data_IF_894404102220
#
_entry.id   IF_894404102220
#
_cell.length_a   1.000
_cell.length_b   1.000
_cell.length_c   1.000
_cell.angle_alpha   90.00
_cell.angle_beta   90.00
_cell.angle_gamma   90.00
#
_symmetry.space_group_name_H-M   'P 1'
#
loop_
_entity.id
_entity.type
_entity.pdbx_description
1 polymer ?
#
# COMPACT_ATOMS: atom_id res chain seq x y z
N UNK A 1 20.95 -16.64 4.49
CA UNK A 1 20.30 -14.83 4.91
C UNK A 1 20.94 -14.07 3.36
N UNK A 2 22.21 -14.42 3.73
CA UNK A 2 22.74 -13.71 2.49
C UNK A 2 22.32 -13.57 0.92
N UNK A 3 20.97 -14.37 0.59
CA UNK A 3 21.03 -14.83 -0.38
C UNK A 3 19.20 -13.86 -0.62
N UNK A 4 18.49 -13.62 0.35
CA UNK A 4 17.80 -12.69 0.83
C UNK A 4 17.97 -11.68 1.20
N UNK A 5 19.06 -11.20 1.54
CA UNK A 5 19.20 -10.00 1.91
C UNK A 5 19.66 -9.05 0.22
N UNK A 6 20.43 -10.17 -0.71
CA UNK A 6 20.72 -9.69 -1.94
C UNK A 6 19.28 -9.74 -2.83
N UNK A 7 18.60 -10.33 -2.47
CA UNK A 7 16.88 -9.93 -3.43
C UNK A 7 16.02 -8.89 -3.20
N UNK A 8 16.51 -8.43 -1.58
CA UNK A 8 16.19 -7.38 -0.86
C UNK A 8 16.54 -5.88 -1.61
N UNK A 9 17.51 -6.48 -2.18
CA UNK A 9 19.05 -4.86 -2.53
C UNK A 9 18.40 -5.34 -4.17
N UNK A 10 18.28 -5.90 -5.08
CA UNK A 10 17.71 -6.28 -6.27
C UNK A 10 16.43 -5.21 -6.63
N UNK A 11 15.55 -5.81 -5.41
CA UNK A 11 13.93 -5.13 -5.75
C UNK A 11 14.01 -3.71 -5.22
N UNK A 12 15.22 -3.09 -4.37
CA UNK A 12 15.00 -1.73 -3.52
C UNK A 12 15.77 -1.04 -5.27
N UNK A 13 16.32 -1.63 -5.87
CA UNK A 13 17.18 -0.82 -7.31
C UNK A 13 15.88 -1.28 -8.03
N UNK A 14 15.14 -1.97 -8.58
CA UNK A 14 14.43 -1.85 -9.49
C UNK A 14 13.33 -1.41 -9.13
N UNK A 15 12.27 -1.69 -7.95
CA UNK A 15 10.99 -1.89 -7.92
C UNK A 15 10.65 -0.07 -7.93
N UNK A 16 11.28 1.02 -7.68
CA UNK A 16 11.08 2.24 -7.60
C UNK A 16 10.61 2.35 -9.51
N UNK A 17 11.47 2.22 -9.78
CA UNK A 17 11.01 1.84 -11.69
C UNK A 17 10.11 1.08 -11.99
N UNK A 18 9.76 -0.02 -11.69
CA UNK A 18 8.53 -0.95 -11.64
C UNK A 18 7.21 -0.14 -11.33
N UNK A 19 6.94 0.35 -10.30
CA UNK A 19 6.10 1.17 -9.62
C UNK A 19 5.51 2.60 -10.88
N UNK A 20 7.11 3.04 -11.38
CA UNK A 20 6.75 4.12 -12.31
C UNK A 20 5.87 3.85 -13.59
N UNK A 21 6.10 2.73 -13.80
CA UNK A 21 6.06 2.15 -15.00
C UNK A 21 4.70 1.67 -15.32
N UNK A 22 4.14 0.98 -13.80
CA UNK A 22 2.32 0.38 -13.46
C UNK A 22 1.53 1.47 -13.54
N UNK A 23 2.45 2.53 -12.62
CA UNK A 23 1.16 4.24 -12.43
C UNK A 23 1.02 4.49 -13.55
N UNK A 24 2.10 4.42 -14.57
CA UNK A 24 1.99 5.21 -15.71
C UNK A 24 1.03 4.16 -16.40
N UNK A 25 0.91 3.11 -16.92
CA UNK A 25 -0.20 1.90 -17.60
C UNK A 25 -1.30 2.31 -17.04
N UNK A 26 -1.44 2.30 -15.73
CA UNK A 26 -3.02 2.98 -14.94
C UNK A 26 -3.81 3.90 -15.53
N UNK A 27 -2.84 4.98 -15.62
CA UNK A 27 -3.20 6.11 -15.88
C UNK A 27 -3.45 6.42 -17.20
N UNK A 28 -3.04 5.17 -18.00
CA UNK A 28 -3.51 5.59 -19.43
C UNK A 28 -4.49 4.88 -19.78
N UNK A 29 -4.52 3.37 -19.29
CA UNK A 29 -6.10 2.72 -19.31
C UNK A 29 -6.97 3.70 -18.54
N UNK A 30 -7.20 4.46 -17.33
CA UNK A 30 -8.30 5.01 -16.56
C UNK A 30 -8.65 6.08 -17.36
N UNK A 31 -7.48 7.08 -17.81
CA UNK A 31 -7.89 8.00 -19.22
C UNK A 31 -8.74 7.28 -20.65
N UNK A 32 -8.83 6.05 -20.92
CA UNK A 32 -9.08 5.70 -21.99
C UNK A 32 -10.77 5.59 -21.99
N UNK A 33 -11.11 5.71 -20.77
CA UNK A 33 -12.44 5.68 -20.39
C UNK A 33 -13.27 6.57 -20.72
N UNK A 34 -12.41 7.81 -20.97
CA UNK A 34 -13.23 9.25 -21.58
C UNK A 34 -13.96 8.80 -23.03
N UNK A 35 -14.37 7.51 -23.73
CA UNK A 35 -14.65 7.07 -24.85
C UNK A 35 -16.08 6.73 -24.55
N UNK A 36 -17.24 6.93 -25.32
CA UNK A 36 -18.60 5.86 -25.09
C UNK A 36 -18.56 5.01 -25.32
N UNK A 37 -18.49 4.18 -24.19
CA UNK A 37 -18.27 2.58 -23.63
C UNK A 37 -19.70 1.92 -24.00
N UNK A 38 -19.94 0.61 -24.62
CA UNK A 38 -21.09 0.20 -24.17
C UNK A 38 -20.99 -0.41 -22.63
N UNK A 39 -22.12 -1.12 -21.71
CA UNK A 39 -21.76 -1.72 -20.54
C UNK A 39 -21.14 -2.65 -20.22
N UNK A 40 -20.61 -3.68 -21.77
CA UNK A 40 -19.98 -4.31 -21.38
C UNK A 40 -18.51 -4.16 -21.54
N UNK A 41 -18.03 -3.33 -22.55
CA UNK A 41 -16.87 -2.77 -22.76
C UNK A 41 -16.19 -2.09 -21.78
N UNK A 42 -17.43 -1.33 -20.77
CA UNK A 42 -17.16 -0.77 -19.38
C UNK A 42 -16.60 -1.30 -18.73
N UNK A 43 -17.24 -2.58 -18.26
CA UNK A 43 -17.50 -3.42 -17.20
C UNK A 43 -15.79 -4.19 -17.25
N UNK A 44 -15.35 -4.28 -18.55
CA UNK A 44 -14.14 -5.07 -19.09
C UNK A 44 -13.02 -4.38 -18.65
N UNK A 45 -13.24 -2.44 -18.67
CA UNK A 45 -12.79 -1.75 -18.35
C UNK A 45 -12.28 -1.14 -17.41
N UNK A 46 -13.27 -1.41 -16.57
CA UNK A 46 -13.12 -0.91 -15.24
C UNK A 46 -12.36 -2.57 -14.01
N UNK A 47 -12.59 -3.53 -14.68
CA UNK A 47 -11.76 -4.91 -14.40
C UNK A 47 -10.48 -4.44 -14.75
N UNK A 48 -9.76 -4.23 -15.69
CA UNK A 48 -8.57 -3.65 -16.22
C UNK A 48 -8.01 -2.50 -15.44
N UNK A 49 -8.22 -1.74 -15.06
CA UNK A 49 -7.82 -1.10 -14.04
C UNK A 49 -7.63 -1.53 -12.86
N UNK A 50 -9.01 -2.09 -12.21
CA UNK A 50 -8.94 -2.95 -10.52
C UNK A 50 -7.44 -3.63 -10.72
N UNK A 51 -7.53 -4.53 -11.73
CA UNK A 51 -6.30 -5.62 -11.87
C UNK A 51 -4.89 -4.51 -12.08
N UNK A 52 -4.65 -3.51 -12.63
CA UNK A 52 -3.81 -2.46 -12.60
C UNK A 52 -3.79 -1.75 -11.38
N UNK A 53 -4.28 -1.64 -10.68
CA UNK A 53 -4.34 -0.95 -9.17
C UNK A 53 -3.88 -2.28 -8.05
N UNK A 54 -4.34 -3.12 -8.89
CA UNK A 54 -3.97 -4.66 -7.10
C UNK A 54 -2.30 -4.81 -7.48
N UNK A 55 -2.37 -4.36 -8.95
CA UNK A 55 -0.20 -4.79 -9.04
C UNK A 55 0.27 -3.72 -8.28
N UNK A 56 -0.32 -2.26 -8.62
CA UNK A 56 0.62 -1.29 -8.34
C UNK A 56 0.63 -1.61 -6.79
N UNK A 57 -0.44 -1.88 -5.74
CA UNK A 57 -0.29 -2.36 -4.04
C UNK A 57 0.82 -3.37 -4.03
N UNK A 58 0.49 -4.66 -4.92
CA UNK A 58 1.66 -5.39 -4.45
C UNK A 58 2.86 -5.15 -5.01
N UNK A 59 3.41 -3.85 -5.84
CA UNK A 59 4.68 -3.47 -6.11
C UNK A 59 5.07 -2.77 -4.73
N UNK A 60 4.15 -2.10 -4.15
CA UNK A 60 4.48 -1.14 -2.94
C UNK A 60 4.48 -1.44 -1.83
N UNK A 61 3.67 -2.91 -1.89
CA UNK A 61 4.02 -4.12 -0.35
C UNK A 61 5.03 -4.49 -0.51
N UNK A 62 5.87 -4.76 -1.90
CA UNK A 62 7.10 -5.46 -1.61
C UNK A 62 8.40 -4.35 -1.66
N UNK A 63 8.34 -3.41 -2.20
CA UNK A 63 9.10 -2.07 -1.82
C UNK A 63 9.39 -1.94 -0.37
N UNK A 64 8.38 -1.89 0.41
CA UNK A 64 8.01 -1.87 1.43
C UNK A 64 8.81 -3.09 2.40
N UNK A 65 8.45 -4.41 2.06
CA UNK A 65 9.01 -5.62 2.73
C UNK A 65 10.63 -5.20 2.71
N UNK A 66 11.08 -5.04 0.99
CA UNK A 66 12.75 -5.12 0.67
C UNK A 66 13.14 -3.62 1.41
N UNK A 67 12.71 -2.56 1.77
CA UNK A 67 13.09 -1.36 2.69
C UNK A 67 12.88 -1.92 4.42
N UNK A 68 13.37 -3.13 4.58
CA UNK A 68 13.62 -3.89 6.31
C UNK A 68 12.41 -3.40 7.10
N UNK A 69 12.97 -4.09 8.37
CA UNK A 69 11.73 -3.54 9.17
C UNK A 69 10.96 -2.50 9.91
N UNK A 70 11.56 -1.24 9.63
CA UNK A 70 10.75 -0.27 10.16
C UNK A 70 10.07 0.44 8.93
N UNK A 71 10.13 0.05 7.71
CA UNK A 71 8.91 0.23 6.43
C UNK A 71 8.40 -0.80 7.04
N UNK A 72 7.86 -2.04 7.51
CA UNK A 72 6.44 -2.56 7.76
C UNK A 72 5.73 -2.46 9.04
N UNK A 73 6.51 -2.02 10.20
CA UNK A 73 5.51 -1.46 11.30
C UNK A 73 4.48 -0.53 10.99
N UNK A 74 4.28 0.40 9.90
CA UNK A 74 3.61 0.95 9.33
C UNK A 74 2.50 0.44 8.64
N UNK A 75 2.19 -0.28 8.53
CA UNK A 75 1.21 -1.72 8.29
C UNK A 75 0.53 -2.50 9.19
N UNK A 76 1.37 -2.73 10.29
CA UNK A 76 0.34 -3.21 11.17
C UNK A 76 -0.78 -2.09 11.40
N UNK A 77 -1.98 -2.44 10.74
CA UNK A 77 -3.18 -2.35 11.32
C UNK A 77 -3.24 -2.62 13.12
N UNK A 78 -2.66 -1.58 13.89
CA UNK A 78 -2.87 -2.02 15.64
C UNK A 78 -3.48 -3.24 15.71
N UNK A 79 -3.57 -4.08 16.01
CA UNK A 79 -4.59 -5.62 16.33
C UNK A 79 -5.11 -4.08 17.19
N UNK A 80 -6.93 -5.02 17.82
CA UNK A 80 -7.85 -4.19 17.83
C UNK A 80 -7.63 -3.74 19.20
N UNK A 81 -6.84 -5.26 19.82
CA UNK A 81 -5.81 -5.27 21.56
C UNK A 81 -5.43 -4.16 21.59
N UNK A 82 -4.41 -3.82 20.74
CA UNK A 82 -3.42 -2.92 20.73
C UNK A 82 -3.94 -1.65 20.63
N UNK A 83 -4.60 -1.15 19.94
CA UNK A 83 -5.11 0.24 19.68
C UNK A 83 -6.40 0.60 20.97
N UNK A 84 -7.05 -0.24 21.69
CA UNK A 84 -7.75 -0.39 22.77
C UNK A 84 -7.07 0.01 23.65
N UNK A 85 -5.90 -0.83 24.35
CA UNK A 85 -4.73 -0.41 25.14
C UNK A 85 -4.29 0.66 25.12
N UNK A 86 -4.05 1.12 23.74
CA UNK A 86 -3.53 2.44 23.78
C UNK A 86 -4.29 4.16 23.85
N UNK A 87 -5.24 3.82 23.66
CA UNK A 87 -6.04 4.48 24.08
C UNK A 87 -7.26 4.49 25.35
N UNK A 88 -7.12 3.38 26.30
CA UNK A 88 -6.49 3.30 27.47
C UNK A 88 -6.10 4.33 28.23
N UNK A 89 -4.94 3.96 28.13
CA UNK A 89 -3.53 4.49 28.41
C UNK A 89 -3.68 6.59 28.12
N UNK A 90 -4.06 6.26 27.17
CA UNK A 90 -4.20 8.15 26.71
C UNK A 90 -5.41 8.68 27.35
N UNK A 91 -6.39 8.00 28.02
CA UNK A 91 -7.58 8.52 28.74
C UNK A 91 -7.07 8.56 30.52
N UNK A 92 -6.25 7.51 30.72
CA UNK A 92 -5.67 7.64 32.17
C UNK A 92 -4.92 8.83 32.47
N UNK A 93 -3.83 9.04 31.13
CA UNK A 93 -3.24 10.59 30.84
C UNK A 93 -4.30 11.87 30.93
N UNK A 94 -5.05 11.76 30.46
CA UNK A 94 -5.92 13.20 30.13
C UNK A 94 -6.65 13.39 31.75
N UNK A 95 -7.14 12.25 32.28
CA UNK A 95 -7.75 12.17 33.28
C UNK A 95 -6.45 12.70 34.41
N UNK A 96 -5.19 11.94 34.31
CA UNK A 96 -4.31 12.77 35.26
C UNK A 96 -4.36 13.74 35.22
N UNK A 97 -3.42 14.54 34.60
CA UNK A 97 -3.78 15.54 34.04
C UNK A 97 -4.82 16.80 34.53
N UNK A 98 -5.96 16.33 34.36
CA UNK A 98 -7.32 17.10 34.34
C UNK A 98 -6.87 17.35 36.30
N UNK A 99 -6.75 15.98 37.17
CA UNK A 99 -6.89 16.17 38.62
C UNK A 99 -5.62 16.58 39.16
N UNK A 100 -4.64 16.92 39.00
CA UNK A 100 -3.69 18.09 39.36
C UNK A 100 -3.54 19.16 38.72
#
# INVERSE_FOLDING_TARGET
>A
MEELDTVRAELLQSLPGDISRARNAYRRMAQAAALKMDAKSFAAHQTACKAGLSHLEGLIKLLRWASGPDAAENDKAKSPAMEEAEIRKLIAEARGALAG
#
